data_IF_070487586845
#
_entry.id   IF_070487586845
#
_cell.length_a   1.000
_cell.length_b   1.000
_cell.length_c   1.000
_cell.angle_alpha   90.00
_cell.angle_beta   90.00
_cell.angle_gamma   90.00
#
_symmetry.space_group_name_H-M   'P 1'
#
loop_
_entity.id
_entity.type
_entity.pdbx_description
1 polymer ?
#
# COMPACT_ATOMS: atom_id res chain seq x y z
N UNK A 1 0.27 -19.87 -6.14
CA UNK A 1 -0.48 -20.47 -6.32
C UNK A 1 -1.87 -19.96 -6.40
N UNK A 2 -2.12 -19.27 -5.23
CA UNK A 2 -3.72 -18.80 -5.01
C UNK A 2 -4.36 -17.66 -6.13
N UNK A 3 -3.46 -16.41 -6.32
CA UNK A 3 -3.32 -15.79 -7.41
C UNK A 3 -3.92 -16.12 -8.91
N UNK A 4 -2.97 -16.85 -8.83
CA UNK A 4 -3.00 -17.74 -10.22
C UNK A 4 -4.19 -17.97 -10.51
N UNK A 5 -5.22 -19.46 -9.81
CA UNK A 5 -6.37 -20.00 -9.78
C UNK A 5 -7.09 -18.95 -9.90
N UNK A 6 -7.13 -17.88 -8.52
CA UNK A 6 -8.21 -16.53 -8.54
C UNK A 6 -8.08 -15.65 -9.95
N UNK A 7 -7.23 -15.23 -10.89
CA UNK A 7 -6.97 -15.49 -11.86
C UNK A 7 -7.65 -16.20 -13.30
N UNK A 8 -7.62 -17.64 -12.99
CA UNK A 8 -8.36 -18.44 -14.27
C UNK A 8 -9.43 -18.94 -13.66
N UNK A 9 -10.40 -18.43 -12.44
CA UNK A 9 -11.80 -18.45 -12.08
C UNK A 9 -12.08 -16.96 -12.82
N UNK A 10 -11.78 -15.70 -12.94
CA UNK A 10 -11.83 -14.78 -13.36
C UNK A 10 -12.11 -14.57 -14.63
N UNK A 11 -11.05 -15.02 -15.48
CA UNK A 11 -11.15 -15.23 -16.83
C UNK A 11 -12.17 -16.21 -17.40
N UNK A 12 -13.03 -16.85 -16.72
CA UNK A 12 -13.89 -18.06 -16.99
C UNK A 12 -15.10 -16.84 -16.71
N UNK A 13 -15.46 -16.06 -15.74
CA UNK A 13 -16.85 -15.56 -15.16
C UNK A 13 -17.14 -14.18 -15.45
N UNK A 14 -15.49 -13.69 -16.02
CA UNK A 14 -15.90 -12.00 -16.35
C UNK A 14 -15.65 -11.51 -17.58
N UNK A 15 -14.80 -12.71 -18.41
CA UNK A 15 -14.10 -12.17 -19.96
C UNK A 15 -12.99 -10.95 -19.75
N UNK A 16 -12.59 -10.88 -18.58
CA UNK A 16 -11.41 -9.91 -18.15
C UNK A 16 -11.02 -9.87 -16.77
N UNK A 17 -10.03 -9.45 -16.98
CA UNK A 17 -9.46 -9.50 -14.81
C UNK A 17 -9.14 -8.33 -14.36
N UNK A 18 -9.29 -7.51 -13.07
CA UNK A 18 -8.82 -6.46 -12.58
C UNK A 18 -7.90 -6.92 -11.38
N UNK A 19 -6.70 -6.56 -11.38
CA UNK A 19 -6.16 -7.27 -9.89
C UNK A 19 -5.19 -5.91 -9.35
N UNK A 20 -5.41 -5.76 -8.55
CA UNK A 20 -4.97 -4.67 -7.38
C UNK A 20 -4.11 -5.23 -6.84
N UNK A 21 -2.57 -4.52 -6.54
CA UNK A 21 -1.72 -5.04 -6.02
C UNK A 21 -1.53 -4.06 -5.05
N UNK A 22 -1.17 -3.75 -3.74
CA UNK A 22 -1.09 -2.67 -2.77
C UNK A 22 0.35 -3.20 -2.63
N UNK A 23 1.70 -2.32 -2.84
CA UNK A 23 2.88 -2.74 -2.45
C UNK A 23 3.87 -1.64 -2.90
N UNK A 24 4.86 -1.14 -2.19
CA UNK A 24 5.53 -1.73 -1.31
C UNK A 24 4.51 -1.74 0.00
N UNK A 25 4.84 -2.20 1.15
CA UNK A 25 4.67 -1.10 2.69
C UNK A 25 2.65 -1.82 2.72
N UNK A 26 2.36 -3.22 2.24
CA UNK A 26 0.88 -3.33 2.43
C UNK A 26 -0.10 -2.84 3.48
N UNK A 27 -1.10 -2.22 3.16
CA UNK A 27 -2.04 -2.19 4.23
C UNK A 27 -3.06 -3.02 3.97
N UNK A 28 -2.95 -3.88 5.07
CA UNK A 28 -2.85 -3.61 6.48
C UNK A 28 -1.27 -4.39 7.19
N UNK A 29 -0.71 -5.33 6.45
CA UNK A 29 0.62 -5.75 7.08
C UNK A 29 1.76 -5.51 7.12
N UNK A 30 2.08 -4.42 5.86
CA UNK A 30 3.66 -4.19 6.25
C UNK A 30 4.22 -5.37 5.56
N UNK A 31 3.50 -5.47 4.74
CA UNK A 31 4.42 -6.59 4.08
C UNK A 31 4.82 -5.95 2.50
N UNK A 32 6.29 -6.16 1.93
CA UNK A 32 6.61 -5.86 0.60
C UNK A 32 7.14 -7.39 -0.12
N UNK A 33 6.62 -6.98 -1.07
CA UNK A 33 7.26 -8.02 -2.46
C UNK A 33 8.51 -7.97 -2.75
N UNK A 34 9.24 -9.39 -3.27
CA UNK A 34 10.50 -9.23 -3.82
C UNK A 34 10.57 -8.76 -5.08
N UNK A 35 11.52 -8.64 -5.45
CA UNK A 35 11.95 -8.50 -7.04
C UNK A 35 11.54 -10.06 -7.60
N UNK A 36 11.61 -11.15 -7.29
CA UNK A 36 11.09 -12.67 -8.07
C UNK A 36 9.92 -12.58 -7.34
N UNK A 37 8.90 -12.07 -6.79
CA UNK A 37 7.47 -12.46 -6.36
C UNK A 37 6.92 -11.31 -7.20
N UNK A 38 7.60 -10.68 -7.75
CA UNK A 38 7.21 -8.98 -9.27
C UNK A 38 7.06 -10.08 -10.21
N UNK A 39 8.79 -10.60 -10.28
CA UNK A 39 8.85 -11.22 -11.57
C UNK A 39 7.98 -12.60 -11.70
N UNK A 40 7.26 -13.03 -10.82
CA UNK A 40 6.57 -13.99 -11.05
C UNK A 40 5.28 -14.13 -11.21
N UNK A 41 4.78 -12.65 -10.85
CA UNK A 41 3.14 -12.15 -10.70
C UNK A 41 3.35 -12.19 -12.33
N UNK A 42 4.29 -11.01 -13.03
CA UNK A 42 4.69 -10.77 -14.28
C UNK A 42 4.58 -12.29 -15.38
N UNK A 43 4.95 -12.81 -14.86
CA UNK A 43 4.71 -14.40 -15.28
C UNK A 43 3.30 -15.03 -15.62
N UNK A 44 2.74 -14.79 -14.23
CA UNK A 44 1.64 -15.60 -14.50
C UNK A 44 0.47 -14.47 -14.90
N UNK A 45 0.43 -13.28 -15.53
CA UNK A 45 -0.18 -12.45 -15.65
C UNK A 45 0.01 -12.61 -17.46
N UNK A 46 1.13 -12.67 -17.83
CA UNK A 46 1.07 -13.45 -18.90
C UNK A 46 0.88 -14.23 -19.62
N UNK A 47 1.17 -15.60 -19.08
CA UNK A 47 0.50 -17.14 -19.10
C UNK A 47 -1.15 -16.94 -18.90
N UNK A 48 -1.68 -15.83 -18.46
CA UNK A 48 -3.19 -15.34 -18.57
C UNK A 48 -3.51 -14.60 -19.28
N UNK A 49 -2.77 -14.03 -20.22
CA UNK A 49 -3.17 -13.30 -21.55
C UNK A 49 -2.40 -13.45 -22.63
N UNK A 50 -1.92 -14.51 -22.71
CA UNK A 50 -1.55 -15.26 -23.90
C UNK A 50 -3.03 -15.66 -25.24
N UNK A 51 -3.65 -15.79 -24.53
CA UNK A 51 -5.39 -15.95 -25.09
C UNK A 51 -5.76 -14.13 -25.63
N UNK A 52 -4.80 -12.93 -25.42
CA UNK A 52 -5.77 -11.51 -25.73
C UNK A 52 -6.59 -11.29 -24.71
N UNK A 53 -6.65 -11.75 -23.76
CA UNK A 53 -7.93 -12.07 -22.41
C UNK A 53 -7.25 -10.40 -21.87
N UNK A 54 -8.43 -9.25 -22.12
CA UNK A 54 -7.82 -8.51 -21.41
C UNK A 54 -7.91 -8.16 -20.11
N UNK A 55 -6.54 -7.83 -19.33
CA UNK A 55 -6.27 -7.84 -18.30
C UNK A 55 -5.72 -6.18 -17.12
N UNK A 56 -6.25 -5.72 -16.38
CA UNK A 56 -5.67 -4.65 -15.76
C UNK A 56 -5.26 -4.93 -14.44
N UNK A 57 -3.84 -4.20 -14.43
CA UNK A 57 -3.17 -4.58 -12.84
C UNK A 57 -2.61 -2.94 -12.88
N UNK A 58 -3.52 -2.60 -11.51
CA UNK A 58 -3.60 -1.46 -10.47
C UNK A 58 -2.57 -1.99 -9.72
N UNK A 59 -1.21 -1.13 -9.80
CA UNK A 59 -0.40 -1.04 -9.00
C UNK A 59 -0.70 0.27 -7.65
N UNK A 60 -1.37 0.11 -6.80
CA UNK A 60 -1.27 0.70 -5.89
C UNK A 60 0.07 1.21 -4.87
N UNK A 61 0.82 2.00 -5.23
CA UNK A 61 2.14 2.07 -4.55
C UNK A 61 2.24 3.59 -3.93
N UNK A 62 0.80 3.40 -2.68
CA UNK A 62 0.67 4.73 -2.23
C UNK A 62 1.68 4.92 -1.01
N UNK A 63 2.46 4.17 -0.64
CA UNK A 63 3.52 3.89 0.53
C UNK A 63 4.82 3.86 -0.06
N UNK A 64 5.26 3.93 -1.19
CA UNK A 64 6.41 2.91 -1.95
C UNK A 64 7.58 4.47 -1.20
N UNK A 65 7.36 5.45 -1.00
CA UNK A 65 8.63 6.13 -0.45
C UNK A 65 8.93 5.76 1.20
N UNK A 66 8.35 4.45 1.60
CA UNK A 66 8.38 4.27 3.12
C UNK A 66 9.09 2.77 3.17
N UNK A 67 9.33 2.31 1.91
CA UNK A 67 10.35 1.44 2.02
C UNK A 67 11.51 1.11 2.37
N UNK A 68 11.99 0.29 3.49
CA UNK A 68 13.07 0.32 3.99
C UNK A 68 14.64 0.22 3.03
N UNK A 69 13.90 -0.25 1.83
CA UNK A 69 15.08 -0.87 0.44
C UNK A 69 15.73 0.20 -0.17
N UNK A 70 14.89 1.31 -0.13
CA UNK A 70 15.20 2.62 -0.11
C UNK A 70 14.67 3.16 -2.22
N UNK A 71 14.63 4.30 -2.33
CA UNK A 71 13.99 4.99 -3.54
C UNK A 71 14.10 4.52 -4.61
N UNK A 72 15.53 3.71 -5.26
CA UNK A 72 15.97 3.09 -6.75
C UNK A 72 15.82 1.60 -6.01
N UNK A 73 15.40 0.48 -5.11
CA UNK A 73 15.24 -0.78 -5.02
C UNK A 73 14.00 -0.82 -5.32
N UNK A 74 13.03 0.30 -4.15
CA UNK A 74 11.66 -0.02 -4.67
C UNK A 74 11.33 -0.07 -6.04
N UNK A 75 11.81 1.21 -7.19
CA UNK A 75 11.32 1.34 -8.03
C UNK A 75 11.88 0.15 -9.03
N UNK A 76 12.74 -0.16 -9.10
CA UNK A 76 13.07 -1.28 -9.59
C UNK A 76 12.23 -2.27 -9.94
N UNK A 77 11.21 -2.49 -9.38
CA UNK A 77 10.19 -3.47 -9.97
C UNK A 77 9.30 -3.13 -10.91
N UNK A 78 9.36 -1.44 -10.67
CA UNK A 78 8.29 -1.23 -11.97
C UNK A 78 8.68 -0.90 -13.18
N UNK A 79 10.17 -1.36 -13.73
CA UNK A 79 10.69 -1.90 -15.11
C UNK A 79 10.18 -3.18 -15.74
N UNK A 80 9.70 -4.09 -14.42
CA UNK A 80 9.19 -5.26 -15.00
C UNK A 80 7.95 -5.48 -15.74
N UNK A 81 7.28 -4.07 -15.61
CA UNK A 81 5.97 -4.36 -16.55
C UNK A 81 6.11 -3.74 -18.39
N UNK A 82 7.00 -3.50 -18.50
CA UNK A 82 7.43 -3.18 -19.68
C UNK A 82 7.47 -4.77 -20.43
N UNK A 83 8.15 -5.66 -20.01
CA UNK A 83 7.13 -7.24 -19.84
C UNK A 83 6.12 -7.96 -20.34
N UNK A 84 4.60 -6.93 -20.10
CA UNK A 84 3.41 -7.50 -19.83
C UNK A 84 3.15 -7.28 -21.17
N UNK A 85 2.17 -8.34 -21.87
CA UNK A 85 1.81 -8.60 -22.92
C UNK A 85 0.64 -7.18 -23.22
N UNK A 86 0.66 -7.25 -24.89
CA UNK A 86 -0.16 -6.16 -25.33
C UNK A 86 -1.98 -5.91 -25.01
N UNK A 87 -2.41 -7.13 -24.02
CA UNK A 87 -3.45 -7.24 -24.03
C UNK A 87 -3.64 -6.80 -22.26
N UNK A 88 -2.51 -5.82 -22.04
CA UNK A 88 -2.52 -5.51 -20.50
C UNK A 88 -1.93 -4.33 -20.33
N UNK A 89 -3.34 -3.72 -19.82
CA UNK A 89 -3.28 -2.28 -19.04
C UNK A 89 -2.50 -2.37 -17.57
N UNK A 90 -1.45 -1.62 -17.25
CA UNK A 90 -0.92 -1.66 -15.81
C UNK A 90 -0.89 0.09 -15.61
N UNK A 91 -1.70 0.14 -14.53
CA UNK A 91 -2.17 1.64 -13.68
C UNK A 91 -1.03 1.73 -12.93
N UNK A 92 0.19 2.62 -12.54
CA UNK A 92 0.53 3.06 -11.01
C UNK A 92 -0.25 4.20 -10.77
N UNK A 93 -0.42 4.01 -9.31
CA UNK A 93 -1.42 5.02 -8.51
C UNK A 93 -0.41 5.26 -7.40
N UNK A 94 -0.65 6.56 -7.34
CA UNK A 94 0.69 6.95 -6.44
C UNK A 94 -0.40 8.38 -5.36
N UNK A 95 -0.31 8.38 -4.19
CA UNK A 95 -0.93 8.91 -2.93
C UNK A 95 0.25 10.11 -2.28
N UNK A 96 -0.10 11.62 -3.00
CA UNK A 96 0.79 12.42 -1.79
C UNK A 96 0.05 12.73 -0.41
N UNK A 97 -0.93 12.14 -0.40
CA UNK A 97 -1.18 12.01 0.99
C UNK A 97 -0.45 11.40 1.59
N UNK A 98 0.64 10.39 1.54
CA UNK A 98 1.30 9.58 2.46
C UNK A 98 2.66 9.87 2.15
N UNK A 99 2.80 10.08 0.94
CA UNK A 99 4.82 10.43 1.16
C UNK A 99 5.03 11.72 1.28
N UNK A 100 4.10 12.62 1.02
CA UNK A 100 3.95 14.61 1.70
C UNK A 100 3.02 14.86 2.43
N UNK A 101 2.77 13.59 3.67
CA UNK A 101 1.61 13.87 4.76
C UNK A 101 0.89 14.76 4.27
N UNK A 102 -0.16 15.03 3.28
CA UNK A 102 -0.75 15.97 2.67
C UNK A 102 -2.15 15.20 2.82
N UNK A 103 -2.74 14.68 3.64
CA UNK A 103 -3.88 13.83 3.41
C UNK A 103 -5.28 14.51 2.96
N UNK A 104 -5.37 16.04 4.00
CA UNK A 104 -6.21 17.01 3.30
C UNK A 104 -6.30 17.72 1.74
N UNK A 105 -5.41 17.33 1.38
CA UNK A 105 -5.56 18.35 0.36
C UNK A 105 -5.64 17.31 -1.12
N UNK A 106 -5.83 15.85 -0.43
CA UNK A 106 -6.36 15.18 -1.62
C UNK A 106 -5.82 14.69 -3.55
N UNK A 107 -4.65 14.64 -3.16
CA UNK A 107 -4.11 14.62 -4.48
C UNK A 107 -3.01 12.86 -4.43
N UNK A 108 -2.82 13.00 -5.77
CA UNK A 108 -2.24 11.69 -5.97
C UNK A 108 -1.67 12.06 -7.79
N UNK A 109 -1.24 10.87 -8.36
CA UNK A 109 -1.16 11.06 -9.58
C UNK A 109 -1.39 9.22 -10.12
N UNK A 110 -2.25 8.92 -11.23
CA UNK A 110 -2.24 7.96 -11.70
C UNK A 110 -1.34 7.64 -13.30
N UNK A 111 -0.64 6.91 -13.41
CA UNK A 111 0.06 6.31 -15.02
C UNK A 111 -0.22 5.30 -15.28
N UNK A 112 -0.54 5.48 -16.58
CA UNK A 112 -0.87 4.25 -17.73
C UNK A 112 0.17 3.91 -17.86
N UNK A 113 0.41 2.37 -18.49
CA UNK A 113 1.12 1.34 -19.40
C UNK A 113 0.83 0.75 -19.85
N UNK A 114 0.31 0.49 -21.35
CA UNK A 114 0.64 -0.07 -22.53
C UNK A 114 1.31 -0.06 -23.38
N UNK A 115 0.95 -1.25 -24.24
CA UNK A 115 2.21 -1.36 -25.48
C UNK A 115 1.39 -0.75 -26.20
N UNK A 116 -0.31 -0.41 -26.58
CA UNK A 116 -1.04 -0.42 -27.72
C UNK A 116 -1.54 1.13 -27.51
N UNK A 117 -0.72 2.16 -28.30
CA UNK A 117 -1.05 3.30 -28.23
C UNK A 117 -2.53 3.79 -27.93
N UNK A 118 -3.72 3.63 -28.58
CA UNK A 118 -4.90 3.53 -28.47
C UNK A 118 -5.62 3.29 -27.16
N UNK A 119 -5.07 2.29 -26.74
CA UNK A 119 -5.14 2.13 -24.91
C UNK A 119 -5.28 3.49 -23.69
N UNK A 120 -3.91 3.79 -24.32
CA UNK A 120 -3.86 5.31 -23.50
C UNK A 120 -4.17 6.38 -23.99
N UNK A 121 -4.82 6.77 -25.18
CA UNK A 121 -5.53 7.79 -25.96
C UNK A 121 -7.17 7.63 -25.13
N UNK A 122 -7.70 6.45 -25.16
CA UNK A 122 -8.69 6.32 -24.08
C UNK A 122 -8.83 6.66 -22.64
N UNK A 123 -7.50 6.05 -22.35
CA UNK A 123 -7.36 6.12 -20.99
C UNK A 123 -7.59 7.56 -20.32
N UNK A 124 -6.76 8.87 -20.58
CA UNK A 124 -7.39 9.81 -20.42
C UNK A 124 -8.06 10.41 -20.34
N UNK A 125 -8.77 10.68 -21.52
CA UNK A 125 -10.02 11.11 -21.56
C UNK A 125 -10.72 10.60 -20.64
N UNK A 126 -11.07 9.35 -20.55
CA UNK A 126 -12.30 8.47 -19.54
C UNK A 126 -11.89 8.70 -17.91
N UNK A 127 -10.47 9.31 -17.94
CA UNK A 127 -10.74 9.53 -16.46
C UNK A 127 -10.79 11.42 -16.27
N UNK A 128 -10.60 12.29 -17.16
CA UNK A 128 -10.62 13.61 -16.96
C UNK A 128 -11.96 13.55 -17.10
N UNK A 129 -13.10 13.17 -17.89
CA UNK A 129 -15.08 12.64 -17.54
C UNK A 129 -15.03 12.46 -16.41
N UNK A 130 -14.50 11.16 -15.90
CA UNK A 130 -14.69 10.95 -14.46
C UNK A 130 -14.65 11.57 -13.10
N UNK A 131 -13.16 12.33 -13.24
CA UNK A 131 -13.15 13.49 -12.08
C UNK A 131 -13.93 14.37 -12.63
N UNK A 132 -14.28 14.98 -14.09
CA UNK A 132 -15.39 16.24 -14.37
C UNK A 132 -16.62 16.37 -13.55
N UNK A 133 -17.40 14.99 -13.64
CA UNK A 133 -18.63 14.39 -13.55
C UNK A 133 -18.39 13.87 -11.69
N UNK A 134 -17.05 14.00 -11.20
CA UNK A 134 -17.45 13.29 -9.65
C UNK A 134 -17.00 14.72 -8.48
N UNK A 135 -15.90 15.62 -8.85
CA UNK A 135 -15.42 16.67 -8.44
C UNK A 135 -15.29 17.89 -9.09
N UNK A 136 -15.93 18.23 -10.52
CA UNK A 136 -15.45 18.91 -11.62
C UNK A 136 -13.93 19.34 -11.53
N UNK A 137 -13.17 19.55 -10.55
CA UNK A 137 -12.08 19.73 -10.92
C UNK A 137 -10.59 19.36 -9.29
N UNK A 138 -9.52 18.83 -9.99
CA UNK A 138 -8.73 18.74 -8.67
C UNK A 138 -8.10 19.78 -7.96
N UNK A 139 -7.39 19.23 -6.68
CA UNK A 139 -7.58 20.40 -5.61
C UNK A 139 -5.99 21.37 -6.71
N UNK A 140 -6.45 22.75 -6.99
CA UNK A 140 -5.14 23.45 -7.80
C UNK A 140 -3.63 23.90 -6.72
N UNK A 141 -4.44 24.31 -5.06
CA UNK A 141 -3.28 24.33 -4.52
C UNK A 141 -2.23 23.20 -4.09
N UNK A 142 -2.92 21.98 -4.21
CA UNK A 142 -2.17 21.01 -3.48
C UNK A 142 -0.92 20.49 -5.03
N UNK A 143 -1.64 20.54 -6.01
CA UNK A 143 -0.44 20.29 -7.45
C UNK A 143 0.46 21.51 -7.04
N UNK A 144 0.01 22.93 -6.97
CA UNK A 144 1.28 23.97 -7.08
C UNK A 144 2.04 24.00 -5.75
N UNK A 145 1.49 23.07 -4.70
CA UNK A 145 2.20 22.60 -3.41
C UNK A 145 3.38 21.97 -3.84
N UNK A 146 2.86 20.68 -4.49
CA UNK A 146 4.12 19.39 -4.67
C UNK A 146 4.60 20.00 -5.81
N UNK A 147 4.43 20.36 -7.10
CA UNK A 147 5.35 20.81 -7.87
C UNK A 147 6.03 21.71 -7.57
N UNK A 148 5.90 23.09 -6.70
CA UNK A 148 6.86 23.71 -5.82
C UNK A 148 8.50 22.95 -5.33
N UNK A 149 7.53 21.98 -4.38
CA UNK A 149 8.42 21.43 -3.50
C UNK A 149 9.54 20.28 -4.62
N UNK A 150 8.77 19.73 -5.33
CA UNK A 150 9.83 18.67 -6.41
C UNK A 150 10.32 19.40 -7.05
N UNK A 151 10.19 20.20 -7.70
CA UNK A 151 10.98 21.22 -8.84
C UNK A 151 12.19 22.32 -8.52
N UNK A 152 11.58 22.50 -7.26
CA UNK A 152 12.75 23.64 -6.86
C UNK A 152 13.72 22.57 -5.84
N UNK A 153 15.20 22.92 -6.12
CA UNK A 153 16.26 22.03 -5.73
C UNK A 153 16.28 22.15 -4.49
N UNK A 154 16.07 23.54 -3.40
CA UNK A 154 16.12 23.03 -2.64
C UNK A 154 15.19 22.83 -1.33
N UNK A 155 14.31 22.92 -2.45
CA UNK A 155 13.24 21.95 -1.39
C UNK A 155 12.57 20.75 -1.36
N UNK A 156 12.89 20.36 -2.34
CA UNK A 156 13.37 18.96 -2.49
C UNK A 156 14.45 18.03 -1.81
N UNK A 157 15.78 18.78 -1.59
CA UNK A 157 16.50 17.93 -0.76
C UNK A 157 16.46 17.89 0.71
N UNK A 158 15.24 19.21 0.85
CA UNK A 158 14.74 19.23 2.13
C UNK A 158 13.78 18.25 2.43
N UNK A 159 12.61 18.29 1.51
CA UNK A 159 11.98 17.01 1.54
C UNK A 159 12.52 15.69 1.70
N UNK A 160 13.56 15.82 0.90
CA UNK A 160 14.43 14.29 1.24
C UNK A 160 14.38 13.80 2.50
N UNK A 161 15.22 14.84 2.93
CA UNK A 161 15.85 14.91 4.19
C UNK A 161 14.33 14.53 5.06
N UNK A 162 13.52 15.20 5.70
CA UNK A 162 12.25 15.23 6.44
C UNK A 162 11.73 13.54 5.54
N UNK A 163 11.60 13.09 4.65
CA UNK A 163 10.77 11.98 4.31
C UNK A 163 12.01 10.66 4.77
N UNK A 164 13.18 10.72 4.61
CA UNK A 164 13.99 9.79 5.26
C UNK A 164 14.18 10.14 7.09
N UNK A 165 13.80 10.67 8.04
CA UNK A 165 13.49 11.04 9.07
C UNK A 165 12.16 10.13 9.29
N UNK A 166 11.15 10.19 8.63
CA UNK A 166 10.26 10.18 9.21
C UNK A 166 9.84 8.30 8.94
N UNK A 167 10.30 8.32 7.96
CA UNK A 167 11.02 6.25 7.54
C UNK A 167 11.59 5.82 8.84
N UNK A 168 12.79 6.28 9.45
CA UNK A 168 13.69 6.37 9.99
C UNK A 168 12.68 6.11 11.67
N UNK A 169 11.98 6.88 11.47
CA UNK A 169 10.92 7.33 12.94
C UNK A 169 9.89 6.25 12.91
N UNK A 170 9.42 5.62 11.50
CA UNK A 170 8.15 3.76 11.51
C UNK A 170 9.19 3.05 11.64
N UNK A 171 10.36 3.06 11.22
CA UNK A 171 11.09 1.60 11.58
C UNK A 171 11.63 2.00 13.19
N UNK A 172 11.72 2.89 13.54
CA UNK A 172 12.10 2.71 14.83
C UNK A 172 10.67 1.99 15.67
N UNK A 173 9.61 2.69 15.74
CA UNK A 173 8.04 2.52 16.11
C UNK A 173 8.25 0.91 15.68
N UNK A 174 8.47 0.32 14.33
CA UNK A 174 7.95 -1.14 13.92
C UNK A 174 8.98 -1.96 14.87
N UNK A 175 10.24 -1.53 15.18
CA UNK A 175 11.24 -2.23 15.59
C UNK A 175 10.63 -2.55 17.11
N UNK A 176 10.21 -1.76 17.93
CA UNK A 176 9.83 -1.36 19.29
C UNK A 176 8.46 -2.06 19.85
N UNK A 177 7.66 -2.14 18.37
CA UNK A 177 6.51 -3.34 18.99
C UNK A 177 6.64 -4.57 18.93
N UNK A 178 7.45 -5.04 17.82
CA UNK A 178 7.77 -6.08 17.32
C UNK A 178 8.52 -6.82 18.51
N UNK A 179 9.78 -5.85 19.16
CA UNK A 179 10.59 -7.12 20.16
C UNK A 179 9.23 -7.07 21.55
N UNK A 180 8.48 -6.38 21.53
CA UNK A 180 7.78 -5.95 22.70
C UNK A 180 6.77 -7.57 22.74
N UNK A 181 6.51 -7.40 21.35
CA UNK A 181 5.21 -8.06 21.09
C UNK A 181 5.87 -10.07 21.13
N UNK A 182 7.27 -9.94 20.51
CA UNK A 182 7.52 -11.11 21.27
C UNK A 182 8.41 -11.39 22.77
N UNK A 183 8.35 -10.46 23.61
CA UNK A 183 8.58 -10.71 24.72
C UNK A 183 7.25 -11.02 25.75
N UNK A 184 5.92 -10.59 25.30
CA UNK A 184 4.88 -11.08 25.70
C UNK A 184 4.45 -12.41 24.48
N UNK A 185 4.29 -12.87 23.41
CA UNK A 185 4.10 -13.87 23.08
C UNK A 185 2.73 -13.52 22.43
N UNK A 186 2.93 -12.10 21.72
CA UNK A 186 2.04 -11.64 20.91
C UNK A 186 2.34 -12.16 19.14
N UNK A 187 1.38 -12.48 18.46
CA UNK A 187 1.62 -13.10 16.98
C UNK A 187 1.61 -11.88 16.36
N UNK A 188 2.53 -11.42 15.24
CA UNK A 188 2.31 -10.82 14.26
C UNK A 188 2.30 -11.30 12.71
N UNK A 189 2.07 -10.69 12.16
CA UNK A 189 2.13 -11.16 10.51
C UNK A 189 3.36 -10.61 10.24
N UNK A 190 3.99 -11.08 9.34
CA UNK A 190 5.31 -10.72 8.57
C UNK A 190 5.40 -9.51 8.57
N UNK A 191 6.04 -8.36 8.81
CA UNK A 191 5.72 -7.12 8.72
C UNK A 191 7.93 -6.98 8.06
N UNK A 192 7.75 -5.83 7.26
CA UNK A 192 8.86 -5.22 6.72
C UNK A 192 8.85 -3.72 6.73
N UNK A 193 7.98 -3.04 6.41
CA UNK A 193 7.88 -1.46 6.34
C UNK A 193 6.75 -0.92 6.71
N UNK A 194 6.55 0.44 6.46
CA UNK A 194 5.18 1.31 6.23
C UNK A 194 4.50 1.45 8.05
N UNK A 195 3.48 1.69 7.84
CA UNK A 195 2.19 2.68 8.74
C UNK A 195 2.10 1.52 9.81
N UNK A 196 1.49 0.33 9.39
CA UNK A 196 0.50 -1.31 9.96
C UNK A 196 1.31 -1.94 10.06
N UNK A 197 1.07 -2.27 11.24
CA UNK A 197 1.44 -3.81 12.11
C UNK A 197 0.30 -4.88 11.90
N UNK A 198 -0.04 -6.12 11.55
CA UNK A 198 -1.00 -6.64 11.58
C UNK A 198 -1.07 -7.89 12.75
N UNK A 199 -1.89 -8.02 13.61
CA UNK A 199 -1.96 -9.23 14.86
C UNK A 199 -3.11 -10.00 14.41
N UNK A 200 -2.56 -11.30 14.53
CA UNK A 200 -3.97 -12.34 13.90
C UNK A 200 -4.83 -12.24 15.51
N UNK A 201 -6.30 -12.59 14.52
CA UNK A 201 -7.37 -12.44 16.15
C UNK A 201 -8.21 -12.68 15.64
N UNK A 202 -8.86 -14.18 16.34
CA UNK A 202 -10.12 -14.42 16.16
C UNK A 202 -11.48 -13.99 16.40
N UNK A 203 -11.49 -13.10 17.42
CA UNK A 203 -12.40 -12.19 17.57
C UNK A 203 -12.29 -10.99 17.57
N UNK A 204 -11.94 -9.77 16.46
CA UNK A 204 -11.43 -8.58 16.43
C UNK A 204 -12.22 -7.85 17.16
N UNK A 205 -13.64 -7.91 17.18
CA UNK A 205 -14.75 -7.02 17.28
C UNK A 205 -14.75 -7.05 18.85
N UNK A 206 -14.61 -8.20 19.49
CA UNK A 206 -14.65 -8.29 21.28
C UNK A 206 -13.07 -8.05 21.73
N UNK A 207 -12.01 -7.94 21.27
CA UNK A 207 -11.09 -7.31 21.15
C UNK A 207 -10.63 -5.92 21.44
N UNK A 208 -11.81 -5.29 20.52
CA UNK A 208 -11.49 -4.08 20.12
C UNK A 208 -12.29 -3.28 21.66
N UNK A 209 -13.21 -3.73 21.45
CA UNK A 209 -14.59 -3.19 22.64
C UNK A 209 -13.37 -2.90 24.19
N UNK A 210 -13.10 -4.37 24.04
CA UNK A 210 -11.94 -4.57 25.58
C UNK A 210 -10.60 -3.13 25.39
N UNK A 211 -10.33 -3.26 24.44
CA UNK A 211 -9.79 -1.94 23.71
C UNK A 211 -9.93 -0.66 24.27
N UNK A 212 -11.24 -0.57 23.50
CA UNK A 212 -11.43 0.82 23.84
C UNK A 212 -11.56 1.18 25.42
N UNK A 213 -12.26 0.40 26.25
CA UNK A 213 -12.27 0.65 27.63
C UNK A 213 -11.08 0.64 27.81
N UNK A 214 -10.25 0.69 27.55
CA UNK A 214 -8.84 1.45 28.30
C UNK A 214 -8.24 2.76 27.24
N UNK A 215 -8.98 3.04 26.44
CA UNK A 215 -8.76 4.24 25.31
C UNK A 215 -7.61 3.65 24.22
N UNK A 216 -7.73 2.63 23.88
CA UNK A 216 -6.70 2.07 23.13
C UNK A 216 -8.01 1.83 21.95
N UNK A 217 -6.83 2.69 20.62
CA UNK A 217 -8.11 2.30 19.04
C UNK A 217 -7.06 1.87 18.26
N UNK A 218 -7.39 0.51 18.03
CA UNK A 218 -6.95 -0.61 16.81
C UNK A 218 -8.19 -0.61 15.78
N UNK A 219 -7.69 -1.03 14.32
CA UNK A 219 -8.86 -1.10 13.19
C UNK A 219 -9.11 -2.29 13.45
N UNK A 220 -10.32 -2.79 14.18
CA UNK A 220 -10.68 -4.41 13.40
C UNK A 220 -11.00 -4.61 12.20
N UNK A 221 -10.38 -5.84 11.63
CA UNK A 221 -10.93 -6.63 10.11
C UNK A 221 -11.01 -7.78 10.61
N UNK A 222 -11.80 -8.66 9.40
CA UNK A 222 -12.28 -9.90 9.51
C UNK A 222 -11.41 -11.11 10.44
N UNK A 223 -10.21 -11.59 10.58
CA UNK A 223 -9.61 -12.47 11.18
C UNK A 223 -8.23 -12.00 12.02
N UNK A 224 -8.00 -10.05 12.08
CA UNK A 224 -7.23 -9.33 13.02
C UNK A 224 -7.35 -8.46 13.30
N UNK A 225 -6.36 -7.63 13.75
CA UNK A 225 -6.33 -6.35 14.45
C UNK A 225 -5.19 -5.47 13.53
N UNK A 226 -5.47 -4.01 12.92
CA UNK A 226 -4.51 -3.70 12.69
C UNK A 226 -4.24 -2.30 13.29
N UNK A 227 -2.71 -2.09 13.23
CA UNK A 227 -2.61 -1.37 14.94
C UNK A 227 -1.73 -0.51 13.47
N UNK A 228 -2.16 0.89 14.20
CA UNK A 228 -1.07 1.73 13.33
C UNK A 228 -0.01 2.48 13.74
N UNK A 229 1.31 2.21 13.91
CA UNK A 229 2.10 2.44 14.01
C UNK A 229 2.76 4.01 13.64
N UNK A 230 2.10 4.53 12.72
CA UNK A 230 2.27 5.85 12.16
C UNK A 230 1.98 6.98 13.40
N UNK A 231 0.83 6.40 13.79
CA UNK A 231 -0.20 7.68 14.81
C UNK A 231 -0.18 7.36 16.19
N UNK A 232 0.92 6.59 16.82
CA UNK A 232 1.07 6.26 17.84
C UNK A 232 2.60 6.64 18.21
N UNK A 233 2.69 7.10 19.72
CA UNK A 233 4.28 7.51 20.37
C UNK A 233 5.22 5.78 19.85
N UNK A 234 6.49 6.09 20.14
CA UNK A 234 7.73 5.02 20.69
C UNK A 234 7.25 4.92 21.91
N UNK A 235 7.02 5.10 22.91
CA UNK A 235 6.38 4.85 24.60
C UNK A 235 4.89 3.97 23.92
N UNK A 236 4.04 3.55 23.41
CA UNK A 236 2.91 3.34 22.54
C UNK A 236 2.99 2.07 22.08
N UNK A 237 4.13 2.42 21.28
CA UNK A 237 4.47 1.03 20.71
C UNK A 237 5.49 0.12 21.34
N UNK A 238 5.67 0.22 22.33
CA UNK A 238 6.51 -0.19 23.63
C UNK A 238 5.42 -1.10 24.59
N UNK A 239 4.31 0.03 24.74
CA UNK A 239 3.15 -0.63 25.94
C UNK A 239 1.99 -1.26 24.93
N UNK A 240 1.71 -1.33 23.82
CA UNK A 240 0.63 -1.62 23.31
C UNK A 240 0.23 -3.55 22.87
N UNK A 241 1.81 -3.62 22.89
CA UNK A 241 1.91 -5.38 22.89
C UNK A 241 1.30 -6.14 24.12
N UNK A 242 1.43 -5.62 25.00
CA UNK A 242 1.09 -6.15 26.47
C UNK A 242 -0.55 -6.01 26.37
N UNK A 243 -1.20 -4.87 26.35
CA UNK A 243 -2.21 -4.80 26.17
C UNK A 243 -3.34 -5.26 25.49
N UNK A 244 -3.06 -5.70 23.83
CA UNK A 244 -3.50 -6.37 22.96
C UNK A 244 -3.37 -7.66 23.17
N UNK A 245 -2.36 -8.19 23.73
CA UNK A 245 -2.16 -9.65 24.36
C UNK A 245 -2.81 -9.84 25.06
N UNK A 246 -3.44 -9.20 26.37
CA UNK A 246 -4.00 -9.63 27.52
C UNK A 246 -5.76 -9.29 26.92
N UNK A 247 -6.11 -8.41 26.02
CA UNK A 247 -7.34 -8.75 25.26
C UNK A 247 -7.90 -9.40 24.54
N UNK A 248 -6.84 -10.09 23.66
CA UNK A 248 -6.63 -11.49 23.31
C UNK A 248 -7.07 -12.84 24.35
N UNK A 249 -6.03 -12.97 25.03
CA UNK A 249 -5.94 -14.11 26.09
C UNK A 249 -7.62 -13.74 26.91
N UNK A 250 -8.49 -13.30 27.30
CA UNK A 250 -9.86 -12.99 27.48
C UNK A 250 -10.61 -13.66 26.88
N UNK A 251 -10.12 -13.99 25.08
CA UNK A 251 -10.84 -14.88 24.35
C UNK A 251 -10.96 -16.72 24.39
N UNK A 252 -9.78 -16.93 25.29
CA UNK A 252 -9.18 -18.43 25.45
C UNK A 252 -9.87 -19.09 27.03
#
# INVERSE_FOLDING_TARGET
NSVQNKIKELKISQKRVVLVINDPCHNPTGYTMSYEEWQKLIDIINEATEDGTPFVLLYDMAYIDYDSRGFEATRKNIRLFQKLNASVLAILAFSGSKTMALYGLRIGAQVALAKEQSVIDEFTPANVFSARTKWSMATNLGMHLVSKVLLTEEYCKKFEIELKQASNMLTARANAFLEESKKVGLQTLPFMCGFFITVPCKNPDAVYKRLVERKIHVIPLENVLRVTIAAISLEECKRLPKEIKKAIDKDL
#
